data_IF_395993589230
#
_entry.id   IF_395993589230
#
_cell.length_a   1.000
_cell.length_b   1.000
_cell.length_c   1.000
_cell.angle_alpha   90.00
_cell.angle_beta   90.00
_cell.angle_gamma   90.00
#
_symmetry.space_group_name_H-M   'P 1'
#
loop_
_entity.id
_entity.type
_entity.pdbx_description
1 polymer ?
#
# COMPACT_ATOMS: atom_id res chain seq x y z
N UNK A 1 -32.84 9.38 -7.59
CA UNK A 1 -31.67 10.60 -7.44
C UNK A 1 -31.38 11.58 -8.32
N UNK A 2 -31.55 12.77 -7.86
CA UNK A 2 -31.33 13.83 -8.36
C UNK A 2 -30.00 14.15 -9.35
N UNK A 3 -29.57 13.68 -10.71
CA UNK A 3 -28.75 13.58 -11.78
C UNK A 3 -27.96 15.03 -12.05
N UNK A 4 -28.77 16.02 -11.00
CA UNK A 4 -27.73 17.72 -11.39
C UNK A 4 -26.75 17.91 -10.76
N UNK A 5 -26.57 16.86 -9.41
CA UNK A 5 -24.68 17.24 -9.13
C UNK A 5 -24.03 16.00 -8.07
N UNK A 6 -23.39 15.36 -9.47
CA UNK A 6 -22.78 14.65 -9.45
C UNK A 6 -21.48 14.48 -8.44
N UNK A 7 -21.08 14.07 -7.07
CA UNK A 7 -20.21 14.21 -6.54
C UNK A 7 -18.87 14.41 -7.04
N UNK A 8 -18.61 13.64 -7.70
CA UNK A 8 -17.05 13.28 -8.64
C UNK A 8 -17.26 14.39 -9.43
N UNK A 9 -18.24 14.67 -10.25
CA UNK A 9 -18.16 16.39 -11.16
C UNK A 9 -17.11 17.33 -10.14
N UNK A 10 -17.99 17.62 -8.83
CA UNK A 10 -17.15 18.55 -8.08
C UNK A 10 -15.59 18.66 -7.72
N UNK A 11 -15.68 16.90 -6.93
CA UNK A 11 -14.13 16.76 -6.91
C UNK A 11 -13.37 17.00 -8.08
N UNK A 12 -13.21 16.47 -9.45
CA UNK A 12 -13.21 16.92 -10.56
C UNK A 12 -12.69 18.32 -10.40
N UNK A 13 -13.60 19.32 -10.55
CA UNK A 13 -13.85 20.26 -10.38
C UNK A 13 -12.29 20.79 -10.10
N UNK A 14 -12.63 20.56 -8.25
CA UNK A 14 -11.29 20.93 -7.49
C UNK A 14 -9.99 20.61 -8.07
N UNK A 15 -9.94 19.07 -8.42
CA UNK A 15 -8.53 18.83 -8.76
C UNK A 15 -8.20 19.57 -10.14
N UNK A 16 -8.48 20.05 -10.95
CA UNK A 16 -8.45 20.66 -11.95
C UNK A 16 -7.85 22.38 -11.39
N UNK A 17 -8.50 22.92 -10.52
CA UNK A 17 -8.14 24.06 -9.77
C UNK A 17 -6.48 23.76 -9.02
N UNK A 18 -6.47 22.82 -8.25
CA UNK A 18 -5.11 22.58 -8.05
C UNK A 18 -4.11 22.30 -8.72
N UNK A 19 -4.77 21.79 -9.87
CA UNK A 19 -3.80 21.12 -10.95
C UNK A 19 -2.97 22.73 -11.18
N UNK A 20 -3.99 23.86 -11.69
CA UNK A 20 -3.67 25.04 -12.65
C UNK A 20 -3.19 25.88 -11.21
N UNK A 21 -3.37 25.46 -9.98
CA UNK A 21 -2.57 25.97 -9.05
C UNK A 21 -1.16 25.99 -8.83
N UNK A 22 -1.54 24.52 -9.28
CA UNK A 22 0.34 24.15 -9.05
C UNK A 22 1.40 24.23 -10.73
N UNK A 23 0.25 24.59 -11.56
CA UNK A 23 1.30 25.05 -13.29
C UNK A 23 1.26 23.33 -13.73
N UNK A 24 0.54 22.34 -13.09
CA UNK A 24 0.04 21.01 -13.75
C UNK A 24 -0.87 21.02 -14.66
N UNK A 25 -0.77 20.35 -15.53
CA UNK A 25 -1.74 20.28 -16.66
C UNK A 25 -2.65 18.65 -16.58
N UNK A 26 -2.12 17.78 -15.63
CA UNK A 26 -2.61 16.43 -15.68
C UNK A 26 -2.16 15.70 -14.18
N UNK A 27 -3.19 14.96 -13.75
CA UNK A 27 -2.64 14.41 -12.09
C UNK A 27 -3.06 12.95 -12.84
N UNK A 28 -2.06 11.78 -12.37
CA UNK A 28 -1.82 10.64 -12.39
C UNK A 28 -2.57 9.87 -10.82
N UNK A 29 -3.13 9.31 -10.27
CA UNK A 29 -3.80 8.75 -9.37
C UNK A 29 -4.11 7.42 -9.17
N UNK A 30 -2.76 6.85 -8.78
CA UNK A 30 -2.44 5.18 -8.62
C UNK A 30 -3.37 4.59 -7.64
N UNK A 31 -3.69 3.42 -7.54
CA UNK A 31 -3.79 3.24 -6.71
C UNK A 31 -2.90 2.44 -5.38
N UNK A 32 -2.51 3.36 -4.67
CA UNK A 32 -1.06 2.98 -3.93
C UNK A 32 -0.88 4.11 -2.75
N UNK A 33 -0.20 3.53 -2.16
CA UNK A 33 0.16 3.79 -0.40
C UNK A 33 1.72 4.12 -0.96
N UNK A 34 2.37 4.80 0.50
CA UNK A 34 4.01 5.26 0.23
C UNK A 34 4.34 3.24 0.59
N UNK A 35 3.78 2.28 1.04
CA UNK A 35 3.80 0.98 1.05
C UNK A 35 3.95 -0.09 -0.32
N UNK A 36 3.08 0.55 -1.16
CA UNK A 36 2.30 -0.23 -2.16
C UNK A 36 1.92 -1.36 -1.92
N UNK A 37 0.66 -1.19 -0.78
CA UNK A 37 -0.30 -2.07 -0.32
C UNK A 37 -1.14 -2.30 -1.45
N UNK A 38 -1.65 -3.50 -1.10
CA UNK A 38 -3.07 -4.32 -2.23
C UNK A 38 -4.02 -3.31 -1.62
N UNK A 39 -4.48 -3.33 -0.42
CA UNK A 39 -5.40 -2.45 0.31
C UNK A 39 -4.97 -1.31 0.90
N UNK A 40 -6.09 0.46 0.56
CA UNK A 40 -5.10 1.01 0.97
C UNK A 40 -6.30 1.40 2.13
N UNK A 41 -4.94 1.99 3.41
CA UNK A 41 -6.00 3.03 4.40
C UNK A 41 -6.51 4.43 3.72
N UNK A 42 -7.64 5.08 4.65
CA UNK A 42 -8.43 5.77 3.80
C UNK A 42 -7.79 7.07 3.34
N UNK A 43 -6.66 7.46 3.87
CA UNK A 43 -5.94 8.50 3.35
C UNK A 43 -5.50 8.44 2.19
N UNK A 44 -5.26 7.58 1.45
CA UNK A 44 -4.75 6.63 0.04
C UNK A 44 -5.51 6.45 -1.01
N UNK A 45 -6.95 6.42 -0.60
CA UNK A 45 -7.87 6.34 -1.28
C UNK A 45 -8.45 6.95 -2.36
N UNK A 46 -7.50 7.92 -2.91
CA UNK A 46 -7.69 8.90 -3.61
C UNK A 46 -8.37 8.79 -4.79
N UNK A 47 -8.28 7.71 -5.60
CA UNK A 47 -8.79 6.99 -7.14
C UNK A 47 -10.48 7.11 -6.03
N UNK A 48 -10.06 6.06 -5.23
CA UNK A 48 -11.90 6.22 -4.78
C UNK A 48 -12.80 7.24 -4.72
N UNK A 49 -12.03 8.09 -4.13
CA UNK A 49 -12.55 9.39 -3.73
C UNK A 49 -12.93 9.89 -4.50
N UNK A 50 -11.61 10.58 -5.71
CA UNK A 50 -12.44 10.94 -6.79
C UNK A 50 -12.80 10.48 -7.97
N UNK A 51 -12.86 9.06 -8.28
CA UNK A 51 -14.19 9.08 -9.38
C UNK A 51 -15.19 8.04 -8.55
N UNK A 52 -15.73 7.73 -7.28
CA UNK A 52 -16.69 7.07 -6.97
C UNK A 52 -16.53 5.21 -7.43
N UNK A 53 -15.29 5.27 -7.80
CA UNK A 53 -15.21 3.60 -8.19
C UNK A 53 -14.44 3.04 -7.16
N UNK A 54 -14.89 1.79 -6.35
CA UNK A 54 -14.54 1.10 -5.27
C UNK A 54 -13.69 0.21 -5.88
N UNK A 55 -13.84 -0.73 -6.76
CA UNK A 55 -12.98 -2.03 -7.31
C UNK A 55 -11.47 -2.00 -6.49
N UNK A 56 -10.96 -3.13 -6.02
CA UNK A 56 -9.76 -2.72 -5.58
C UNK A 56 -8.43 -2.65 -6.85
N UNK A 57 -8.80 -2.63 -8.29
CA UNK A 57 -7.36 -2.06 -8.93
C UNK A 57 -8.03 -0.99 -9.93
N UNK A 58 -7.59 -0.30 -10.22
CA UNK A 58 -7.14 0.63 -11.41
C UNK A 58 -6.36 1.76 -11.02
N UNK A 59 -6.83 2.52 -12.19
CA UNK A 59 -5.86 3.61 -12.03
C UNK A 59 -6.56 4.93 -12.56
N UNK A 60 -6.41 6.17 -12.31
CA UNK A 60 -7.21 7.40 -12.61
C UNK A 60 -6.20 8.32 -13.21
N UNK A 61 -6.64 8.71 -14.32
CA UNK A 61 -6.03 9.93 -14.92
C UNK A 61 -6.79 11.13 -15.37
N UNK A 62 -6.33 12.15 -14.95
CA UNK A 62 -7.18 13.51 -15.12
C UNK A 62 -6.13 15.18 -15.91
N UNK A 63 -6.83 15.30 -16.67
CA UNK A 63 -6.08 16.38 -17.78
C UNK A 63 -7.19 17.46 -16.95
N UNK A 64 -6.63 18.93 -17.50
CA UNK A 64 -7.29 20.21 -17.21
C UNK A 64 -8.70 20.15 -17.87
N UNK A 65 -9.20 18.83 -18.97
CA UNK A 65 -10.55 18.84 -19.35
C UNK A 65 -11.13 17.33 -19.29
N UNK A 66 -10.28 16.30 -19.29
CA UNK A 66 -10.95 14.77 -19.38
C UNK A 66 -10.46 14.54 -18.10
N UNK A 67 -11.17 12.81 -18.38
CA UNK A 67 -10.60 11.85 -16.74
C UNK A 67 -10.92 10.45 -17.68
N UNK A 68 -9.86 9.93 -17.02
CA UNK A 68 -10.15 8.46 -17.59
C UNK A 68 -9.54 7.54 -16.35
N UNK A 69 -10.48 6.30 -15.93
CA UNK A 69 -10.35 5.29 -15.45
C UNK A 69 -10.10 4.33 -15.85
N UNK A 70 -8.52 3.50 -15.70
CA UNK A 70 -8.12 2.23 -16.43
C UNK A 70 -8.30 1.29 -15.13
N UNK A 71 -9.38 0.12 -15.73
CA UNK A 71 -9.52 -1.03 -15.08
C UNK A 71 -9.63 -2.41 -15.60
N UNK A 72 -9.35 -3.63 -15.25
CA UNK A 72 -9.02 -4.89 -15.71
C UNK A 72 -10.75 -5.63 -15.65
N UNK A 73 -10.88 -6.80 -16.32
CA UNK A 73 -11.92 -7.52 -16.27
C UNK A 73 -12.65 -7.83 -15.46
N UNK A 74 -12.26 -7.50 -14.15
CA UNK A 74 -12.49 -7.99 -12.76
C UNK A 74 -13.86 -7.18 -12.36
N UNK A 75 -13.82 -5.69 -12.93
CA UNK A 75 -14.28 -4.55 -12.54
C UNK A 75 -14.69 -3.77 -13.76
N UNK A 76 -14.99 -3.96 -15.12
CA UNK A 76 -16.04 -3.38 -15.79
C UNK A 76 -17.69 -2.83 -15.40
N UNK A 77 -18.18 -3.98 -15.17
CA UNK A 77 -19.69 -3.92 -15.14
C UNK A 77 -19.42 -2.65 -13.92
N UNK A 78 -18.79 -3.05 -12.73
CA UNK A 78 -19.04 -2.49 -11.72
C UNK A 78 -18.46 -1.18 -11.72
N UNK A 79 -17.54 -0.51 -12.42
CA UNK A 79 -17.17 0.72 -13.21
C UNK A 79 -17.96 1.77 -14.26
N UNK A 80 -18.74 0.74 -15.01
CA UNK A 80 -19.57 1.31 -15.83
C UNK A 80 -20.72 2.41 -14.97
N UNK A 81 -21.22 1.11 -13.74
CA UNK A 81 -22.25 1.80 -13.15
C UNK A 81 -21.52 2.62 -11.90
N UNK A 82 -20.55 2.55 -11.41
CA UNK A 82 -20.33 3.52 -10.75
C UNK A 82 -19.99 5.07 -11.32
N UNK A 83 -19.12 4.85 -12.68
CA UNK A 83 -18.71 5.95 -13.22
C UNK A 83 -19.93 6.88 -13.88
N UNK A 84 -20.90 6.23 -14.09
CA UNK A 84 -22.10 6.92 -14.70
C UNK A 84 -22.61 7.98 -14.02
N UNK A 85 -22.55 8.65 -15.43
CA UNK A 85 -22.62 10.68 -15.41
C UNK A 85 -21.66 11.12 -14.10
N UNK A 86 -20.41 10.57 -14.06
CA UNK A 86 -19.18 11.38 -13.65
C UNK A 86 -18.31 12.28 -14.19
N UNK A 87 -18.45 11.78 -15.81
CA UNK A 87 -17.61 12.17 -16.40
C UNK A 87 -16.33 11.78 -16.66
N UNK A 88 -15.85 10.66 -16.22
CA UNK A 88 -15.41 9.82 -16.09
C UNK A 88 -15.32 8.91 -17.39
N UNK A 89 -14.14 8.71 -18.55
CA UNK A 89 -14.32 7.47 -19.25
C UNK A 89 -13.68 6.41 -18.79
N UNK A 90 -13.91 5.36 -18.92
CA UNK A 90 -13.46 3.68 -18.34
C UNK A 90 -12.92 3.23 -19.57
N UNK A 91 -11.50 3.21 -19.31
CA UNK A 91 -10.24 2.09 -20.17
C UNK A 91 -10.37 0.88 -19.97
N UNK A 92 -10.76 -0.25 -20.87
CA UNK A 92 -11.03 -1.39 -20.33
C UNK A 92 -9.21 -2.06 -20.68
N UNK A 93 -8.54 -2.11 -19.61
CA UNK A 93 -7.05 -3.17 -19.62
C UNK A 93 -7.35 -4.51 -19.80
N UNK A 94 -6.32 -5.26 -19.82
CA UNK A 94 -6.18 -6.40 -20.32
C UNK A 94 -5.51 -7.30 -18.89
N UNK A 95 -5.05 -6.54 -17.80
CA UNK A 95 -4.27 -6.78 -16.48
C UNK A 95 -4.08 -5.71 -15.81
N UNK A 96 -3.96 -5.74 -14.81
CA UNK A 96 -3.66 -4.96 -13.56
C UNK A 96 -2.43 -4.46 -13.95
N UNK A 97 -1.25 -5.30 -14.66
CA UNK A 97 -0.44 -4.65 -15.04
C UNK A 97 0.07 -3.55 -16.50
N UNK A 98 -1.25 -3.46 -17.23
CA UNK A 98 -0.78 -2.66 -18.32
C UNK A 98 -0.47 -1.06 -18.02
N UNK A 99 -0.05 -0.76 -18.82
CA UNK A 99 0.66 0.65 -18.95
C UNK A 99 0.12 1.77 -19.91
N UNK A 100 -1.81 1.01 -20.07
CA UNK A 100 -2.16 2.00 -20.88
C UNK A 100 -2.55 3.38 -20.42
N UNK A 101 -2.62 3.47 -18.90
CA UNK A 101 -2.85 4.97 -18.72
C UNK A 101 -1.35 5.97 -18.62
N UNK A 102 -0.10 5.52 -19.08
CA UNK A 102 1.19 6.08 -19.39
C UNK A 102 1.34 6.51 -20.86
N UNK A 103 0.64 5.47 -21.63
CA UNK A 103 0.13 6.26 -23.07
C UNK A 103 -0.60 7.11 -23.11
N UNK A 104 -1.70 7.18 -22.58
CA UNK A 104 -2.89 8.04 -22.95
C UNK A 104 -2.83 9.36 -21.98
N UNK A 105 -1.64 9.87 -20.78
CA UNK A 105 -1.02 10.80 -20.33
C UNK A 105 -0.37 11.39 -21.44
N UNK A 106 0.73 10.27 -21.89
CA UNK A 106 1.81 11.26 -22.90
C UNK A 106 0.93 11.62 -24.34
N UNK A 107 -0.65 10.99 -24.43
CA UNK A 107 -0.93 11.44 -25.63
C UNK A 107 -1.97 12.72 -25.18
N UNK A 108 -2.46 12.70 -24.25
CA UNK A 108 -3.26 13.71 -23.68
C UNK A 108 -3.10 15.19 -22.76
N UNK A 109 -1.96 14.63 -22.74
CA UNK A 109 -0.80 16.17 -22.12
C UNK A 109 0.03 16.77 -23.76
N UNK A 110 -0.41 18.13 -23.73
CA UNK A 110 0.43 18.85 -25.10
C UNK A 110 2.04 18.80 -24.47
N UNK A 111 2.73 18.48 -25.48
CA UNK A 111 4.10 19.26 -25.13
C UNK A 111 4.43 20.69 -24.26
N UNK A 112 5.67 20.49 -23.58
CA UNK A 112 5.98 21.51 -22.67
C UNK A 112 4.67 21.81 -21.73
N UNK A 113 3.94 20.78 -20.92
CA UNK A 113 3.37 21.20 -20.31
C UNK A 113 3.67 19.26 -19.03
N UNK A 114 3.29 19.84 -18.06
CA UNK A 114 3.71 19.01 -16.84
C UNK A 114 2.32 17.76 -16.46
N UNK A 115 2.79 16.33 -16.26
CA UNK A 115 1.61 15.33 -15.53
C UNK A 115 2.89 15.59 -14.04
N UNK A 116 1.82 16.14 -12.80
CA UNK A 116 1.65 15.50 -11.57
C UNK A 116 1.43 14.02 -10.80
N UNK A 117 2.15 13.92 -10.23
CA UNK A 117 2.00 12.41 -9.51
C UNK A 117 2.77 12.91 -8.06
N UNK A 118 1.88 12.55 -7.14
CA UNK A 118 2.57 12.69 -5.69
C UNK A 118 3.71 11.27 -5.39
N UNK A 119 5.02 11.42 -5.38
CA UNK A 119 5.79 10.41 -5.50
C UNK A 119 6.46 9.74 -4.67
N UNK A 120 5.41 10.13 -3.46
CA UNK A 120 5.39 9.70 -2.30
C UNK A 120 4.01 7.71 -2.08
N UNK A 121 3.39 8.23 -3.36
CA UNK A 121 2.30 6.80 -3.83
C UNK A 121 2.82 6.51 -5.65
N UNK A 122 3.89 7.36 -6.01
CA UNK A 122 4.55 6.35 -7.46
C UNK A 122 5.47 5.61 -6.92
N UNK A 123 5.11 3.55 -7.45
CA UNK A 123 6.08 3.06 -7.23
C UNK A 123 7.54 3.17 -8.69
N UNK A 124 9.08 3.02 -7.64
CA UNK A 124 9.93 3.23 -8.31
C UNK A 124 10.11 2.51 -9.74
N UNK A 125 9.69 1.48 -10.36
CA UNK A 125 9.60 0.94 -11.40
C UNK A 125 8.76 1.34 -12.12
N UNK A 126 7.42 2.00 -11.56
CA UNK A 126 6.33 2.35 -12.56
C UNK A 126 7.00 4.21 -12.83
N UNK A 127 7.44 4.81 -12.30
CA UNK A 127 8.43 6.04 -12.45
C UNK A 127 8.54 6.53 -13.43
N UNK A 128 9.84 4.92 -13.26
CA UNK A 128 11.07 5.33 -14.68
C UNK A 128 9.93 4.75 -15.71
N UNK A 129 8.71 4.17 -16.04
CA UNK A 129 8.63 3.98 -17.30
C UNK A 129 7.42 5.31 -17.34
N UNK A 130 6.84 5.80 -16.47
CA UNK A 130 6.03 6.82 -16.57
C UNK A 130 7.08 7.96 -17.34
N UNK A 131 7.80 8.17 -16.25
CA UNK A 131 9.27 9.62 -16.95
C UNK A 131 9.75 9.13 -18.47
N UNK A 132 9.99 8.11 -18.67
CA UNK A 132 10.56 7.97 -20.52
C UNK A 132 9.33 8.33 -21.15
N UNK A 133 8.17 7.57 -20.79
CA UNK A 133 7.33 8.04 -21.90
C UNK A 133 6.82 9.71 -22.02
N UNK A 134 6.74 9.91 -20.62
CA UNK A 134 6.25 11.41 -21.36
C UNK A 134 7.73 12.52 -21.81
N UNK A 135 8.96 11.68 -21.08
CA UNK A 135 9.68 12.92 -21.53
C UNK A 135 9.93 12.59 -23.54
N UNK A 136 9.44 11.72 -24.19
CA UNK A 136 9.68 10.93 -25.05
C UNK A 136 8.79 12.02 -26.03
N UNK A 137 7.35 12.47 -25.46
CA UNK A 137 6.37 13.42 -26.04
C UNK A 137 6.92 14.78 -25.35
N UNK A 138 7.44 15.02 -25.01
CA UNK A 138 7.81 16.67 -24.43
C UNK A 138 7.58 16.70 -23.09
N UNK A 139 7.00 15.87 -22.18
CA UNK A 139 6.02 15.90 -21.36
C UNK A 139 6.88 16.27 -19.72
N UNK A 140 6.89 17.03 -19.09
CA UNK A 140 7.54 16.78 -17.76
C UNK A 140 6.55 16.19 -16.84
N UNK A 141 7.41 14.99 -15.94
CA UNK A 141 6.97 14.69 -14.96
C UNK A 141 7.04 15.42 -13.10
N UNK A 142 6.21 15.64 -12.50
CA UNK A 142 6.43 16.65 -11.52
C UNK A 142 5.90 15.38 -10.22
N UNK A 143 6.94 15.41 -9.12
CA UNK A 143 6.71 14.37 -7.88
C UNK A 143 6.83 14.78 -6.73
N UNK A 144 6.98 16.15 -6.73
CA UNK A 144 7.33 17.50 -5.25
C UNK A 144 5.97 17.39 -4.99
N UNK A 145 4.89 17.40 -5.51
CA UNK A 145 3.65 17.51 -5.04
C UNK A 145 2.87 16.65 -5.18
N UNK A 146 1.49 16.96 -3.73
CA UNK A 146 0.13 16.09 -3.40
C UNK A 146 -0.90 16.57 -4.02
N UNK A 147 -1.24 17.16 -5.38
CA UNK A 147 -2.75 17.68 -5.76
C UNK A 147 -3.79 17.72 -5.16
N UNK A 148 -3.87 15.98 -4.01
CA UNK A 148 -4.83 15.75 -3.09
C UNK A 148 -4.99 16.04 -1.86
N UNK A 149 -3.76 16.70 -1.76
CA UNK A 149 -3.99 17.35 -0.44
C UNK A 149 -4.62 19.11 -0.56
N UNK A 150 -4.52 19.03 -1.43
CA UNK A 150 -5.29 20.61 -1.40
C UNK A 150 -6.75 20.57 -1.89
N UNK A 151 -6.98 19.27 -2.41
CA UNK A 151 -8.23 19.39 -3.38
C UNK A 151 -9.34 18.44 -2.84
N UNK A 152 -8.45 17.76 -1.66
CA UNK A 152 -9.51 16.32 -0.82
C UNK A 152 -9.22 17.13 0.73
N UNK A 153 -10.28 18.34 1.47
CA UNK A 153 -10.29 18.61 2.58
C UNK A 153 -10.55 18.02 3.61
N UNK A 154 -11.61 17.00 3.71
CA UNK A 154 -11.88 16.11 4.29
C UNK A 154 -10.86 14.36 4.48
N UNK A 155 -9.63 14.90 4.05
CA UNK A 155 -8.84 13.58 3.90
C UNK A 155 -8.46 13.42 5.02
N UNK A 156 -8.96 11.77 4.98
CA UNK A 156 -8.10 11.22 6.43
C UNK A 156 -6.84 11.20 7.16
N UNK A 157 -6.69 11.39 8.27
CA UNK A 157 -5.29 11.23 8.74
C UNK A 157 -4.72 10.06 8.42
N UNK A 158 -3.54 9.78 9.21
CA UNK A 158 -2.92 8.29 9.35
C UNK A 158 -3.88 7.25 10.32
N UNK A 159 -4.04 5.73 10.14
CA UNK A 159 -4.73 5.17 10.96
C UNK A 159 -3.94 5.51 12.60
N UNK A 160 -4.56 5.27 13.28
CA UNK A 160 -4.81 5.25 14.81
C UNK A 160 -4.18 4.78 15.83
N UNK A 161 -4.57 3.00 14.89
CA UNK A 161 -4.46 1.76 15.82
C UNK A 161 -3.43 1.38 16.36
N UNK A 162 -3.21 0.43 17.69
CA UNK A 162 -2.19 0.21 18.21
C UNK A 162 -1.56 -1.10 17.77
N UNK A 163 -0.30 -0.91 17.36
CA UNK A 163 0.65 -1.84 17.21
C UNK A 163 0.74 -3.06 18.43
N UNK A 164 0.99 -4.26 18.44
CA UNK A 164 1.00 -5.09 18.90
C UNK A 164 2.46 -6.36 18.92
N UNK A 165 2.79 -7.02 19.90
CA UNK A 165 3.62 -8.01 19.61
C UNK A 165 3.59 -9.32 19.14
N UNK A 166 3.67 -9.85 17.86
CA UNK A 166 3.68 -11.34 17.63
C UNK A 166 4.43 -12.10 18.66
N UNK A 167 3.54 -12.63 19.58
CA UNK A 167 4.47 -13.27 20.29
C UNK A 167 4.66 -15.21 19.89
N UNK A 168 5.83 -15.75 21.31
CA UNK A 168 5.72 -16.80 21.02
C UNK A 168 4.56 -17.23 21.73
N UNK A 169 3.44 -18.89 21.08
CA UNK A 169 4.83 -19.77 20.27
C UNK A 169 4.81 -19.41 19.06
N UNK A 170 3.58 -18.69 18.51
CA UNK A 170 3.29 -17.97 16.72
C UNK A 170 4.34 -17.49 16.17
N UNK A 171 5.10 -16.32 16.86
CA UNK A 171 6.30 -16.20 16.75
C UNK A 171 7.97 -17.16 17.11
N UNK A 172 7.79 -18.33 15.91
CA UNK A 172 8.72 -19.04 15.84
C UNK A 172 10.67 -18.97 15.97
N UNK A 173 10.83 -17.75 15.64
CA UNK A 173 11.93 -16.89 15.86
C UNK A 173 11.45 -15.72 16.39
N UNK A 174 12.67 -15.04 17.04
CA UNK A 174 13.01 -14.09 17.72
C UNK A 174 13.09 -12.51 16.96
N UNK A 175 12.70 -11.68 17.23
CA UNK A 175 13.19 -10.04 16.61
C UNK A 175 14.66 -10.15 16.51
N UNK A 176 15.37 -9.99 17.06
CA UNK A 176 16.86 -10.62 17.24
C UNK A 176 17.48 -11.28 15.61
N UNK A 177 17.16 -12.75 15.92
CA UNK A 177 17.41 -13.66 14.85
C UNK A 177 16.86 -12.94 13.68
N UNK A 178 15.82 -12.39 13.47
CA UNK A 178 15.06 -12.11 11.78
C UNK A 178 16.12 -10.55 11.47
N UNK A 179 16.02 -10.10 12.96
CA UNK A 179 17.48 -8.95 12.30
C UNK A 179 18.87 -9.02 11.91
N UNK A 180 19.42 -10.44 12.64
CA UNK A 180 20.40 -10.63 12.42
C UNK A 180 20.54 -11.41 11.10
N UNK A 181 19.54 -12.27 10.44
CA UNK A 181 19.07 -12.63 8.81
C UNK A 181 19.22 -11.78 7.57
N UNK A 182 18.52 -10.62 8.30
CA UNK A 182 18.46 -9.46 7.11
C UNK A 182 19.84 -9.07 7.39
N UNK A 183 20.63 -8.50 8.55
CA UNK A 183 21.84 -8.26 7.99
C UNK A 183 23.15 -8.93 7.85
N UNK A 184 22.85 -10.26 7.78
CA UNK A 184 23.87 -11.20 7.15
C UNK A 184 23.52 -11.21 5.59
N UNK A 185 21.86 -11.11 4.81
CA UNK A 185 21.68 -11.16 3.56
C UNK A 185 22.13 -9.54 2.79
N UNK A 186 21.93 -8.52 3.85
CA UNK A 186 22.33 -7.16 3.59
C UNK A 186 24.16 -6.85 3.24
N UNK A 187 24.69 -7.54 4.07
CA UNK A 187 26.42 -7.56 4.10
C UNK A 187 26.54 -8.44 2.67
N UNK A 188 26.15 -9.88 2.35
CA UNK A 188 26.20 -10.53 0.88
C UNK A 188 25.78 -9.61 -0.06
N UNK A 189 25.28 -8.58 -0.26
CA UNK A 189 24.91 -7.91 -1.16
C UNK A 189 26.10 -6.87 -1.12
N UNK A 190 26.80 -6.19 -0.02
CA UNK A 190 27.54 -5.66 0.18
C UNK A 190 27.02 -4.16 0.95
N UNK A 191 25.96 -4.37 1.20
CA UNK A 191 25.50 -3.09 1.36
C UNK A 191 25.45 -2.36 3.32
N UNK A 192 25.76 -1.32 3.41
CA UNK A 192 25.78 -1.06 4.79
C UNK A 192 24.22 -0.28 5.72
N UNK A 193 23.25 -0.35 4.60
CA UNK A 193 21.87 0.04 5.13
C UNK A 193 20.70 -0.29 4.12
N UNK A 194 19.98 -0.76 5.38
CA UNK A 194 18.81 -1.31 4.19
C UNK A 194 17.26 -0.73 4.66
N UNK A 195 16.81 -0.49 3.83
CA UNK A 195 15.78 0.48 3.58
C UNK A 195 14.31 -0.33 3.18
N UNK A 196 13.14 -0.80 4.03
CA UNK A 196 12.02 -1.24 3.96
C UNK A 196 10.50 -0.64 4.25
N UNK A 197 9.97 -0.59 2.92
CA UNK A 197 9.01 0.42 2.96
C UNK A 197 7.85 -0.72 2.79
N UNK A 198 7.90 -2.18 2.72
CA UNK A 198 6.75 -3.04 2.43
C UNK A 198 6.09 -3.38 3.96
N UNK A 199 4.81 -3.58 4.19
CA UNK A 199 4.53 -3.53 5.70
C UNK A 199 4.40 -4.35 6.35
N UNK A 200 4.32 -5.93 5.04
CA UNK A 200 4.39 -7.36 5.60
C UNK A 200 5.99 -7.64 6.10
N UNK A 201 6.77 -7.18 5.29
CA UNK A 201 8.16 -6.90 5.64
C UNK A 201 8.41 -6.71 6.83
N UNK A 202 7.97 -5.42 7.15
CA UNK A 202 8.42 -4.86 8.69
C UNK A 202 7.52 -5.27 9.97
N UNK A 203 6.22 -5.58 9.14
CA UNK A 203 5.63 -6.89 10.28
C UNK A 203 6.38 -7.76 10.70
N UNK A 204 7.13 -9.05 9.65
CA UNK A 204 7.47 -10.10 9.57
C UNK A 204 8.96 -9.92 10.68
N UNK A 205 10.01 -8.71 9.69
CA UNK A 205 10.85 -8.81 10.47
C UNK A 205 11.32 -8.23 12.07
N UNK A 206 10.03 -7.72 12.29
CA UNK A 206 9.94 -6.43 13.69
C UNK A 206 9.39 -7.54 14.59
N UNK A 207 8.19 -8.82 14.16
CA UNK A 207 7.63 -9.61 15.14
C UNK A 207 6.37 -8.76 15.65
N UNK A 208 5.91 -7.53 14.79
CA UNK A 208 4.68 -6.79 15.12
C UNK A 208 3.61 -7.27 14.43
N UNK A 209 2.21 -6.87 14.71
CA UNK A 209 1.19 -6.49 14.10
C UNK A 209 0.82 -5.78 13.91
N UNK A 210 -0.68 -4.88 13.26
CA UNK A 210 -1.75 -3.88 13.73
C UNK A 210 -2.70 -4.59 13.19
N UNK A 211 -3.51 -3.02 12.60
CA UNK A 211 -4.79 -3.27 11.81
C UNK A 211 -5.04 -1.82 11.09
N UNK A 212 -3.45 -1.22 10.30
CA UNK A 212 -4.11 -0.55 9.84
C UNK A 212 -4.51 -0.51 7.97
N UNK A 213 -4.44 -1.51 7.84
CA UNK A 213 -5.12 -2.29 6.73
C UNK A 213 -5.67 -3.15 6.77
N UNK A 214 -7.19 -3.00 6.29
CA UNK A 214 -7.93 -4.28 6.41
C UNK A 214 -7.69 -5.22 5.71
N UNK A 215 -8.28 -6.25 6.84
CA UNK A 215 -7.92 -8.01 6.30
C UNK A 215 -6.50 -8.12 6.57
N UNK A 216 -5.33 -7.40 6.64
CA UNK A 216 -4.23 -7.58 6.75
C UNK A 216 -3.74 -7.14 7.89
N UNK A 217 -3.09 -8.28 9.11
CA UNK A 217 -2.67 -7.56 10.19
C UNK A 217 -1.11 -6.66 10.41
N UNK A 218 -1.30 -6.12 9.42
CA UNK A 218 0.29 -5.07 9.49
C UNK A 218 -0.55 -3.59 9.67
N UNK A 219 0.84 -2.80 10.17
CA UNK A 219 0.78 -1.70 10.54
C UNK A 219 1.90 -0.75 9.87
N UNK A 220 1.21 0.71 9.43
CA UNK A 220 2.13 1.89 8.60
C UNK A 220 3.48 1.61 9.38
N UNK A 221 4.56 1.52 8.32
CA UNK A 221 5.65 1.88 9.08
C UNK A 221 6.73 2.05 7.99
N UNK A 222 8.02 2.40 8.31
CA UNK A 222 9.06 2.39 7.10
C UNK A 222 10.44 1.75 8.45
N UNK A 223 11.18 1.07 8.21
CA UNK A 223 12.13 0.37 8.71
C UNK A 223 13.73 0.42 8.17
N UNK A 224 14.51 1.69 8.53
CA UNK A 224 16.04 1.59 8.38
C UNK A 224 16.55 1.14 9.26
N UNK A 225 17.28 -0.33 8.35
CA UNK A 225 18.33 -1.63 9.39
C UNK A 225 19.63 -0.91 8.88
N UNK A 226 20.61 -0.75 10.37
CA UNK A 226 22.38 -0.86 9.85
C UNK A 226 22.81 -2.42 10.69
N UNK A 227 24.02 -1.93 10.14
CA UNK A 227 25.07 -3.37 10.87
C UNK A 227 25.07 -3.51 12.42
N UNK A 228 23.84 -2.88 12.98
CA UNK A 228 24.20 -2.73 14.54
C UNK A 228 22.57 -2.21 15.35
N UNK A 229 21.88 -1.80 14.64
CA UNK A 229 20.45 -1.28 14.69
C UNK A 229 19.73 -1.35 14.18
N UNK A 230 18.75 -1.00 14.08
CA UNK A 230 17.31 -0.61 13.22
C UNK A 230 16.43 0.45 13.93
N UNK A 231 15.99 0.91 13.07
CA UNK A 231 14.96 2.09 13.42
C UNK A 231 13.93 1.51 12.46
N UNK A 232 13.21 1.71 13.65
CA UNK A 232 11.25 1.83 12.86
C UNK A 232 10.42 2.82 13.44
N UNK A 233 10.24 3.62 12.06
CA UNK A 233 9.54 5.18 11.55
C UNK A 233 8.17 4.97 11.70
N UNK A 234 6.99 5.00 12.69
CA UNK A 234 5.95 4.95 12.97
C UNK A 234 4.95 5.69 13.75
N UNK A 235 3.56 5.63 13.30
CA UNK A 235 2.66 6.74 14.14
C UNK A 235 2.89 7.36 15.66
N UNK A 236 3.01 8.19 16.25
CA UNK A 236 3.23 8.71 17.25
C UNK A 236 1.98 7.73 18.07
N UNK A 237 2.56 7.31 19.33
CA UNK A 237 1.21 7.00 20.33
C UNK A 237 0.81 5.61 19.82
N UNK A 238 1.54 4.76 18.73
CA UNK A 238 0.86 3.28 18.02
C UNK A 238 1.52 2.39 19.11
N UNK A 239 2.88 2.87 19.51
CA UNK A 239 3.54 1.78 20.50
C UNK A 239 3.65 2.39 21.73
N UNK A 240 3.19 1.42 22.63
CA UNK A 240 3.41 1.83 24.38
C UNK A 240 4.49 1.40 25.09
N UNK A 241 4.60 2.08 26.09
CA UNK A 241 6.20 2.25 26.64
C UNK A 241 6.41 0.39 26.83
N UNK A 242 5.87 -0.18 27.27
CA UNK A 242 6.11 -1.86 27.71
C UNK A 242 6.70 -1.76 26.37
N UNK A 243 6.27 -2.18 25.01
CA UNK A 243 6.53 -2.99 23.92
C UNK A 243 7.89 -1.46 23.56
N UNK A 244 7.57 -0.62 23.84
CA UNK A 244 9.04 0.19 23.14
C UNK A 244 9.94 -0.01 23.92
N UNK A 245 10.24 -0.49 25.33
CA UNK A 245 11.05 -1.19 26.25
C UNK A 245 11.51 -2.28 25.86
N UNK A 246 10.73 -3.31 25.03
CA UNK A 246 11.15 -4.46 25.03
C UNK A 246 12.22 -4.01 22.80
N UNK A 247 11.37 -3.67 22.48
CA UNK A 247 12.01 -3.13 21.06
C UNK A 247 13.59 -2.83 21.06
N UNK A 248 13.66 -1.72 22.72
CA UNK A 248 14.70 -0.90 22.82
C UNK A 248 15.89 -1.75 23.27
N UNK A 249 15.65 -2.79 23.61
CA UNK A 249 16.24 -4.17 24.32
C UNK A 249 17.13 -5.01 23.09
N UNK A 250 15.83 -5.34 21.99
CA UNK A 250 16.11 -5.82 20.92
C UNK A 250 16.83 -5.18 20.18
N UNK A 251 17.51 -4.14 20.00
CA UNK A 251 18.25 -2.75 19.20
C UNK A 251 17.22 -2.46 17.86
N UNK A 252 16.06 -2.15 18.07
CA UNK A 252 14.80 -1.38 17.98
C UNK A 252 14.69 -0.11 18.56
N UNK A 253 14.95 1.06 17.53
CA UNK A 253 14.68 2.78 17.78
C UNK A 253 13.54 2.68 17.30
N UNK A 254 12.23 3.66 18.52
CA UNK A 254 11.50 4.49 17.27
C UNK A 254 11.96 5.51 17.10
N UNK A 255 10.91 6.43 16.22
CA UNK A 255 10.91 7.57 15.72
C UNK A 255 9.63 7.55 14.96
N UNK A 256 9.47 9.00 14.60
CA UNK A 256 8.12 9.30 13.90
C UNK A 256 7.77 9.11 12.45
N UNK A 257 7.24 8.33 12.00
CA UNK A 257 6.87 8.06 10.88
C UNK A 257 7.38 9.38 9.78
N UNK A 258 7.03 10.09 9.79
CA UNK A 258 7.31 11.44 9.09
C UNK A 258 9.09 11.50 8.86
N UNK A 259 9.72 10.73 9.99
CA UNK A 259 11.32 10.86 9.87
C UNK A 259 11.82 10.14 9.03
N UNK A 260 10.75 9.02 8.50
CA UNK A 260 12.09 7.97 7.67
C UNK A 260 12.11 9.01 6.28
N UNK A 261 11.83 9.54 5.91
CA UNK A 261 12.51 10.64 4.67
C UNK A 261 13.68 11.66 5.04
N UNK A 262 13.74 12.44 6.06
CA UNK A 262 14.79 12.96 6.29
C UNK A 262 15.65 11.95 6.79
N UNK A 263 15.27 10.94 7.30
CA UNK A 263 16.58 9.46 7.97
C UNK A 263 17.71 9.18 6.65
N UNK A 264 16.62 9.18 5.64
CA UNK A 264 17.69 8.87 4.31
C UNK A 264 18.49 10.21 3.57
N UNK A 265 17.46 11.14 3.64
CA UNK A 265 18.39 12.23 3.72
C UNK A 265 19.87 12.85 4.27
N UNK A 266 19.88 11.96 5.52
CA UNK A 266 21.02 11.84 6.26
C UNK A 266 21.95 11.01 5.93
N UNK A 267 21.55 9.92 5.46
CA UNK A 267 23.01 8.99 5.05
C UNK A 267 23.97 9.62 4.39
N UNK A 268 25.46 9.37 5.11
CA UNK A 268 26.64 9.70 4.82
C UNK A 268 26.99 8.73 3.63
N UNK A 269 27.59 9.59 2.71
CA UNK A 269 28.48 9.41 1.11
C UNK A 269 29.00 7.93 1.30
N UNK A 270 29.33 7.43 2.56
CA UNK A 270 30.02 6.29 2.70
C UNK A 270 28.84 5.08 3.02
N UNK A 271 27.54 5.46 2.64
CA UNK A 271 26.21 4.69 3.31
C UNK A 271 26.39 3.45 1.49
N UNK A 272 25.66 2.28 1.72
CA UNK A 272 25.72 2.22 0.68
C UNK A 272 24.45 1.31 0.91
N UNK A 273 23.16 1.99 0.18
CA UNK A 273 21.95 1.55 0.49
C UNK A 273 21.38 0.70 -0.38
N UNK A 274 20.47 -0.70 0.33
CA UNK A 274 20.14 -1.57 -0.32
C UNK A 274 18.58 -1.61 -0.13
N UNK A 275 17.73 -1.17 -1.53
CA UNK A 275 16.14 -1.52 -1.65
C UNK A 275 15.88 -2.27 -2.52
N UNK A 276 14.33 -2.56 -2.50
CA UNK A 276 13.67 -3.33 -3.25
C UNK A 276 12.74 -2.24 -4.02
N UNK A 277 13.40 -2.63 -5.84
CA UNK A 277 12.69 -1.52 -6.36
C UNK A 277 10.81 -1.52 -6.71
N UNK A 278 10.74 -2.66 -6.49
CA UNK A 278 8.97 -3.11 -6.43
C UNK A 278 8.29 -2.88 -5.39
N UNK A 279 9.13 -2.74 -4.15
CA UNK A 279 8.35 -2.39 -2.58
C UNK A 279 9.12 -0.78 -2.33
N UNK A 280 9.50 0.15 -3.00
CA UNK A 280 9.69 1.61 -2.43
C UNK A 280 8.94 2.39 -3.15
N UNK A 281 8.91 3.46 -3.23
CA UNK A 281 8.09 5.00 -3.71
C UNK A 281 9.37 5.39 -4.30
N UNK A 282 9.29 6.45 -5.30
CA UNK A 282 10.26 7.00 -6.09
C UNK A 282 10.63 8.23 -5.06
N UNK A 283 9.66 8.85 -4.07
CA UNK A 283 9.23 9.62 -3.51
C UNK A 283 10.11 9.30 -2.16
N UNK A 284 10.39 8.22 -1.51
CA UNK A 284 11.50 7.94 -0.58
C UNK A 284 12.64 7.60 -1.07
N UNK A 285 12.50 6.96 -2.19
CA UNK A 285 14.14 6.74 -3.23
C UNK A 285 14.25 8.03 -3.36
N UNK A 286 14.17 9.13 -3.97
CA UNK A 286 15.17 10.45 -4.04
C UNK A 286 15.00 11.28 -2.90
N UNK A 287 14.73 11.18 -1.70
CA UNK A 287 15.31 11.41 -0.54
C UNK A 287 16.92 11.06 0.10
N UNK A 288 17.27 9.80 -0.65
CA UNK A 288 18.60 9.13 -0.41
C UNK A 288 19.62 10.10 -1.24
N UNK A 289 20.45 10.89 -1.05
CA UNK A 289 21.79 11.53 -1.32
C UNK A 289 22.12 11.10 -2.49
N UNK A 290 22.58 11.31 -3.77
CA UNK A 290 22.83 11.05 -4.79
C UNK A 290 24.49 10.51 -4.68
N UNK A 291 24.83 11.12 -4.07
CA UNK A 291 26.35 10.44 -3.42
C UNK A 291 26.10 8.79 -2.40
N UNK A 292 24.91 8.70 -1.90
CA UNK A 292 25.06 6.95 -1.32
C UNK A 292 25.13 5.80 -2.97
N UNK A 293 25.71 5.25 -2.82
CA UNK A 293 25.21 3.72 -3.49
C UNK A 293 24.22 3.45 -3.13
N UNK A 294 23.41 3.09 -4.35
CA UNK A 294 22.19 2.07 -4.48
C UNK A 294 22.49 0.83 -4.86
N UNK A 295 22.12 0.12 -4.29
CA UNK A 295 22.07 -1.43 -4.42
C UNK A 295 20.14 -2.03 -4.70
N UNK A 296 20.04 -2.32 -5.35
CA UNK A 296 18.92 -2.90 -5.99
C UNK A 296 18.55 -4.24 -6.33
N UNK A 297 18.21 -4.92 -5.00
CA UNK A 297 17.86 -6.33 -4.98
C UNK A 297 16.21 -6.46 -4.48
N UNK A 298 15.57 -7.43 -4.44
CA UNK A 298 14.75 -8.11 -3.67
C UNK A 298 15.14 -8.03 -1.85
N UNK A 299 14.18 -7.28 -1.42
CA UNK A 299 13.80 -7.55 -0.24
C UNK A 299 14.60 -8.88 0.75
N UNK A 300 15.74 -9.23 1.40
CA UNK A 300 16.09 -10.31 1.85
C UNK A 300 14.95 -10.96 2.77
N UNK A 301 14.08 -10.43 3.30
CA UNK A 301 13.45 -10.66 4.24
C UNK A 301 11.61 -11.16 3.66
N UNK A 302 11.62 -10.82 2.43
CA UNK A 302 11.18 -11.27 1.39
C UNK A 302 10.89 -13.13 0.70
N UNK A 303 12.15 -13.29 0.31
CA UNK A 303 12.66 -14.53 0.53
C UNK A 303 12.21 -15.26 2.05
N UNK A 304 12.96 -14.71 2.38
CA UNK A 304 13.02 -15.74 4.04
C UNK A 304 11.79 -16.12 4.80
N UNK A 305 10.87 -15.07 4.75
CA UNK A 305 9.47 -15.39 5.05
C UNK A 305 8.71 -15.91 4.20
N UNK A 306 8.93 -16.06 2.91
CA UNK A 306 8.15 -17.44 1.65
C UNK A 306 8.35 -18.56 2.36
N UNK A 307 9.74 -19.16 3.19
CA UNK A 307 9.65 -20.54 3.49
C UNK A 307 9.46 -20.60 4.90
N UNK A 308 8.32 -21.13 5.16
CA UNK A 308 7.91 -21.43 5.96
C UNK A 308 9.14 -22.71 6.77
N UNK A 309 9.17 -21.98 8.00
CA UNK A 309 9.43 -23.45 9.14
C UNK A 309 8.47 -24.39 9.46
N UNK A 310 9.20 -25.75 9.96
CA UNK A 310 8.14 -26.70 9.98
C UNK A 310 7.20 -26.64 11.16
N UNK A 311 7.90 -25.51 12.64
CA UNK A 311 7.01 -25.02 13.60
C UNK A 311 5.92 -23.84 12.92
N UNK A 312 6.26 -22.78 11.82
CA UNK A 312 5.21 -22.24 11.62
C UNK A 312 4.04 -22.96 10.80
N UNK A 313 5.07 -23.88 10.21
CA UNK A 313 3.74 -24.90 8.81
C UNK A 313 2.92 -25.45 9.92
N UNK A 314 3.43 -25.59 11.20
CA UNK A 314 2.03 -26.59 11.74
C UNK A 314 1.03 -25.82 12.53
N UNK A 315 1.53 -24.46 13.15
CA UNK A 315 0.65 -23.36 13.39
C UNK A 315 -0.23 -23.02 11.88
N UNK A 316 0.17 -22.78 10.78
CA UNK A 316 -0.61 -22.85 9.53
C UNK A 316 -1.91 -24.41 9.41
N UNK A 317 -0.87 -25.25 9.58
CA UNK A 317 -1.94 -26.42 9.24
C UNK A 317 -3.51 -26.50 10.68
N UNK A 318 -3.08 -25.99 12.12
CA UNK A 318 -3.96 -26.09 12.93
C UNK A 318 -4.86 -24.59 12.44
N UNK A 319 -4.46 -23.42 12.06
CA UNK A 319 -5.23 -22.64 11.58
C UNK A 319 -6.51 -22.97 10.45
N UNK A 320 -6.22 -23.94 9.46
CA UNK A 320 -6.82 -24.10 8.41
C UNK A 320 -7.33 -25.49 8.98
N UNK A 321 -7.35 -26.17 9.61
CA UNK A 321 -8.41 -27.24 10.80
C UNK A 321 -9.36 -26.57 11.86
N UNK A 322 -9.09 -25.34 12.21
CA UNK A 322 -10.06 -24.37 12.88
C UNK A 322 -10.92 -23.46 11.54
N UNK A 323 -10.68 -23.37 10.47
CA UNK A 323 -11.24 -22.77 9.57
C UNK A 323 -12.12 -24.14 8.88
N UNK A 324 -11.49 -25.05 8.95
CA UNK A 324 -12.19 -26.22 7.80
C UNK A 324 -13.46 -26.15 9.19
N UNK A 325 -13.43 -26.71 10.47
CA UNK A 325 -14.51 -26.88 11.56
C UNK A 325 -15.25 -25.82 11.05
N UNK A 326 -15.01 -24.44 11.13
CA UNK A 326 -15.82 -23.48 11.22
C UNK A 326 -16.96 -23.15 9.84
N UNK A 327 -15.84 -23.60 8.77
CA UNK A 327 -17.02 -24.17 7.86
C UNK A 327 -17.97 -25.13 7.38
N UNK A 328 -17.54 -26.03 8.19
CA UNK A 328 -18.56 -27.47 8.28
C UNK A 328 -19.59 -26.95 9.02
N UNK A 329 -19.51 -26.14 10.58
CA UNK A 329 -20.23 -25.91 11.20
C UNK A 329 -21.50 -24.63 10.08
N UNK A 330 -20.94 -23.85 9.67
CA UNK A 330 -21.56 -22.98 8.99
C UNK A 330 -22.03 -23.56 7.65
N UNK A 331 -21.79 -24.90 6.80
CA UNK A 331 -22.73 -25.73 5.90
C UNK A 331 -23.68 -26.34 6.42
N UNK A 332 -23.68 -26.74 7.96
CA UNK A 332 -24.62 -27.47 8.69
C UNK A 332 -25.87 -26.96 8.98
N UNK A 333 -25.38 -25.57 9.53
CA UNK A 333 -26.77 -24.76 9.64
C UNK A 333 -26.81 -23.88 8.13
N UNK A 334 -26.31 -23.79 6.71
CA UNK A 334 -26.85 -23.55 5.91
C UNK A 334 -27.90 -24.11 4.85
N UNK A 335 -27.33 -25.58 5.01
CA UNK A 335 -28.31 -26.56 4.35
C UNK A 335 -29.29 -26.93 5.28
N UNK A 336 -29.52 -27.35 6.16
CA UNK A 336 -30.60 -27.26 6.96
C UNK A 336 -31.31 -26.01 6.72
N UNK A 337 -30.72 -24.57 6.47
CA UNK A 337 -32.00 -23.72 6.50
C UNK A 337 -32.74 -23.81 4.86
N UNK A 338 -32.00 -23.92 4.07
CA UNK A 338 -32.71 -24.26 2.85
C UNK A 338 -33.77 -25.48 2.73
N UNK A 339 -33.06 -26.48 3.61
CA UNK A 339 -34.11 -28.05 3.48
C UNK A 339 -35.24 -27.29 4.21
N UNK A 340 -35.24 -26.25 4.99
CA UNK A 340 -36.51 -25.41 5.88
C UNK A 340 -37.30 -24.44 5.10
N UNK A 341 -36.95 -24.57 3.37
CA UNK A 341 -37.35 -23.41 2.87
C UNK A 341 -36.95 -22.26 3.29
N UNK A 342 -36.30 -21.90 4.32
CA UNK A 342 -35.57 -20.48 4.67
C UNK A 342 -34.88 -19.65 3.13
N UNK A 343 -35.53 -18.22 3.19
CA UNK A 343 -35.26 -17.52 1.86
C UNK A 343 -34.11 -16.37 2.57
N UNK A 344 -32.51 -16.35 2.21
CA UNK A 344 -31.69 -16.12 2.89
C UNK A 344 -30.83 -15.81 1.68
N UNK A 345 -30.48 -14.14 1.72
CA UNK A 345 -29.90 -12.82 0.97
C UNK A 345 -28.48 -13.28 1.09
N UNK A 346 -27.28 -12.77 0.53
CA UNK A 346 -26.12 -12.89 -0.02
C UNK A 346 -25.59 -11.97 1.64
N UNK A 347 -26.12 -11.12 2.20
CA UNK A 347 -25.04 -10.45 3.50
C UNK A 347 -24.97 -11.31 4.58
N UNK A 348 -26.50 -11.78 4.69
CA UNK A 348 -26.71 -13.02 6.04
C UNK A 348 -25.81 -14.11 5.71
N UNK A 349 -25.66 -14.46 4.70
CA UNK A 349 -24.94 -15.94 4.56
C UNK A 349 -23.56 -15.34 5.04
N UNK A 350 -23.14 -14.24 4.36
CA UNK A 350 -21.53 -13.74 4.91
C UNK A 350 -21.05 -13.50 6.45
N UNK A 351 -22.51 -13.06 7.12
CA UNK A 351 -22.65 -12.89 8.67
C UNK A 351 -22.53 -13.93 9.33
N UNK A 352 -22.99 -15.37 9.07
CA UNK A 352 -23.53 -16.31 9.74
C UNK A 352 -21.74 -17.31 9.25
N UNK A 353 -21.11 -17.07 8.04
CA UNK A 353 -20.05 -17.91 7.93
C UNK A 353 -19.02 -16.84 8.74
N UNK A 354 -18.81 -16.11 8.98
CA UNK A 354 -18.50 -15.14 9.60
C UNK A 354 -18.33 -15.16 11.40
N UNK A 355 -19.50 -15.06 11.26
CA UNK A 355 -20.00 -15.74 13.24
C UNK A 355 -19.19 -16.82 13.21
N UNK A 356 -19.06 -18.00 12.08
CA UNK A 356 -18.70 -19.24 12.06
C UNK A 356 -17.45 -19.60 12.96
N UNK A 357 -16.66 -18.51 12.41
CA UNK A 357 -14.84 -18.59 12.51
C UNK A 357 -14.88 -18.01 13.40
N UNK A 358 -15.49 -16.74 14.51
CA UNK A 358 -15.69 -16.29 15.90
C UNK A 358 -16.02 -16.87 16.69
N UNK A 359 -16.58 -18.30 16.33
CA UNK A 359 -16.53 -18.86 17.46
C UNK A 359 -14.91 -19.93 17.77
N UNK A 360 -14.45 -19.83 19.23
CA UNK A 360 -13.26 -20.05 19.21
C UNK A 360 -13.61 -21.99 19.37
N UNK A 361 -12.04 -22.15 18.73
CA UNK A 361 -11.91 -23.96 18.83
C UNK A 361 -12.30 -24.28 20.20
N UNK A 362 -13.09 -25.43 20.47
CA UNK A 362 -13.73 -25.90 21.35
C UNK A 362 -12.87 -27.10 22.25
#
# INVERSE_FOLDING_TARGET
MDTRVNPVRERLQRVREALAQHGAHALLVPSADPHLSEYLPGRWQGREWLSGFTGSMGTLAVTADRAALFADSRYWVQAERELLGSGIDLVKIPTGAATHHIQWLAQNTPAGQTVAVDGQVLGLAAAQQLHAALDAAGVTLRTDIDVLADAWPDRPSLPTVSVYAHAAPQATSSRTQRLAQVREAMARHGATQHFVSSVDDIAWITNLRGADVEYNPVFLAHLLIDATAATLFVGAGKVDAALAAELAADGLRLADYAQAGPALAALPASAVLLVDPRRITLGLRQQAPAAVKVIEAINPSTLAKSRKGEAEAQFIRQAMEEDGAAMCRFYAWFEAALAAGARISALPVADRQRAARAHPPG
#
